data_IF_661277183887
#
_entry.id   IF_661277183887
#
_cell.length_a   1.000
_cell.length_b   1.000
_cell.length_c   1.000
_cell.angle_alpha   90.00
_cell.angle_beta   90.00
_cell.angle_gamma   90.00
#
_symmetry.space_group_name_H-M   'P 1'
#
loop_
_entity.id
_entity.type
_entity.pdbx_description
1 polymer ?
#
# COMPACT_ATOMS: atom_id res chain seq x y z
N UNK A 1 -9.71 -18.59 4.40
CA UNK A 1 -8.38 -19.05 4.13
C UNK A 1 -7.50 -19.70 4.96
N UNK A 2 -6.49 -20.71 4.69
CA UNK A 2 -5.85 -21.16 5.85
C UNK A 2 -4.49 -20.84 5.24
N UNK A 3 -3.68 -20.63 6.26
CA UNK A 3 -2.02 -20.50 5.69
C UNK A 3 -1.35 -21.13 7.09
N UNK A 4 -0.83 -22.13 6.73
CA UNK A 4 0.40 -22.83 7.44
C UNK A 4 1.84 -22.20 7.13
N UNK A 5 2.75 -21.76 7.67
CA UNK A 5 4.00 -21.57 7.42
C UNK A 5 5.07 -21.85 8.09
N UNK A 6 6.01 -23.11 8.07
CA UNK A 6 7.06 -23.58 9.08
C UNK A 6 7.57 -22.20 9.74
N UNK A 7 8.10 -23.07 11.26
CA UNK A 7 8.40 -22.09 12.27
C UNK A 7 10.04 -21.43 11.22
N UNK A 8 9.85 -20.18 11.36
CA UNK A 8 11.22 -19.42 10.85
C UNK A 8 11.35 -18.61 9.24
N UNK A 9 9.95 -19.16 8.40
CA UNK A 9 9.68 -18.54 7.02
C UNK A 9 8.59 -17.25 7.69
N UNK A 10 8.73 -16.74 6.03
CA UNK A 10 7.82 -15.63 6.09
C UNK A 10 6.72 -15.57 5.11
N UNK A 11 5.43 -15.64 5.30
CA UNK A 11 4.57 -15.99 4.34
C UNK A 11 4.04 -14.94 3.78
N UNK A 12 3.89 -14.58 2.52
CA UNK A 12 3.52 -13.40 2.25
C UNK A 12 2.33 -13.51 1.17
N UNK A 13 0.91 -12.98 1.32
CA UNK A 13 -0.28 -12.52 0.92
C UNK A 13 -0.50 -11.50 -0.07
N UNK A 14 -0.82 -11.73 -1.27
CA UNK A 14 -0.84 -10.53 -2.20
C UNK A 14 -2.71 -10.29 -1.83
N UNK A 15 -2.74 -9.26 -1.64
CA UNK A 15 -4.14 -8.93 -1.94
C UNK A 15 -4.34 -8.21 -3.12
N UNK A 16 -5.51 -8.56 -3.71
CA UNK A 16 -6.03 -8.34 -4.67
C UNK A 16 -7.29 -7.64 -5.43
N UNK A 17 -7.59 -6.39 -5.21
CA UNK A 17 -8.38 -6.31 -5.54
C UNK A 17 -9.34 -6.23 -7.00
N UNK A 18 -10.50 -7.53 -6.80
CA UNK A 18 -11.04 -8.00 -8.51
C UNK A 18 -12.27 -6.92 -8.54
N UNK A 19 -12.04 -5.88 -9.86
CA UNK A 19 -13.34 -5.55 -10.15
C UNK A 19 -14.36 -6.31 -10.21
N UNK A 20 -15.29 -5.25 -10.07
CA UNK A 20 -16.72 -5.66 -9.06
C UNK A 20 -16.82 -6.87 -8.44
N UNK A 21 -16.06 -7.12 -7.66
CA UNK A 21 -15.93 -7.45 -6.30
C UNK A 21 -15.61 -6.26 -5.04
N UNK A 22 -16.83 -7.15 -4.16
CA UNK A 22 -16.26 -6.50 -2.60
C UNK A 22 -15.13 -6.28 -1.99
N UNK A 23 -14.13 -5.40 -1.84
CA UNK A 23 -12.86 -6.01 -1.27
C UNK A 23 -12.89 -6.37 0.03
N UNK A 24 -12.28 -7.95 0.39
CA UNK A 24 -11.67 -8.13 1.29
C UNK A 24 -12.24 -7.36 3.02
N UNK A 25 -12.95 -7.44 3.82
CA UNK A 25 -12.75 -6.58 4.43
C UNK A 25 -11.63 -8.10 6.14
N UNK A 26 -11.35 -7.35 6.44
CA UNK A 26 -10.31 -7.84 7.26
C UNK A 26 -10.61 -7.58 8.57
N UNK A 27 -10.10 -8.29 9.84
CA UNK A 27 -10.34 -7.76 11.06
C UNK A 27 -9.13 -7.28 11.25
N UNK A 28 -8.99 -6.00 12.20
CA UNK A 28 -7.93 -5.24 12.01
C UNK A 28 -6.40 -6.04 13.16
N UNK A 29 -7.49 -7.23 14.33
CA UNK A 29 -6.74 -7.44 14.69
C UNK A 29 -6.53 -8.54 14.31
N UNK A 30 -5.81 -8.60 12.66
CA UNK A 30 -4.98 -9.53 12.16
C UNK A 30 -3.99 -8.50 11.45
N UNK A 31 -4.00 -7.86 11.84
CA UNK A 31 -2.30 -6.46 11.98
C UNK A 31 -1.63 -6.18 13.30
N UNK A 32 -0.57 -6.79 12.67
CA UNK A 32 -0.11 -5.61 14.08
C UNK A 32 1.35 -4.24 13.72
N UNK A 33 0.97 -3.06 14.23
CA UNK A 33 1.95 -2.20 14.08
C UNK A 33 3.02 -2.19 14.06
N UNK A 34 4.17 -2.61 13.00
CA UNK A 34 5.68 -2.61 13.42
C UNK A 34 6.27 -1.43 13.95
N UNK A 35 5.83 -0.40 13.21
CA UNK A 35 6.47 1.17 13.73
C UNK A 35 5.05 1.79 13.45
N UNK A 36 5.52 2.58 14.67
CA UNK A 36 4.08 3.91 14.46
C UNK A 36 4.48 5.18 13.93
N UNK A 37 5.79 5.19 13.61
CA UNK A 37 5.99 6.38 13.05
C UNK A 37 5.68 6.83 11.61
N UNK A 38 5.08 7.71 11.06
CA UNK A 38 4.67 8.17 9.99
C UNK A 38 6.12 8.26 9.26
N UNK A 39 6.18 7.85 8.10
CA UNK A 39 7.94 7.86 7.23
C UNK A 39 7.84 9.63 6.52
N UNK A 40 9.21 10.38 6.82
CA UNK A 40 9.12 11.80 6.62
C UNK A 40 8.84 11.28 5.21
N UNK A 41 8.09 13.03 4.68
CA UNK A 41 7.06 13.29 3.49
C UNK A 41 5.97 12.03 3.13
N UNK A 42 5.57 11.30 3.77
CA UNK A 42 4.22 10.68 3.91
C UNK A 42 3.30 11.71 4.72
N UNK A 43 2.25 11.42 4.11
CA UNK A 43 0.86 12.21 3.88
C UNK A 43 -0.29 11.27 4.47
N UNK A 44 -0.87 11.22 5.38
CA UNK A 44 -2.19 10.97 6.10
C UNK A 44 -3.61 11.90 5.65
N UNK A 45 -4.54 11.39 4.36
CA UNK A 45 -5.55 12.05 3.83
C UNK A 45 -6.51 11.37 4.72
N UNK A 46 -7.39 11.91 5.05
CA UNK A 46 -8.84 11.13 5.10
C UNK A 46 -9.88 11.86 4.41
N UNK A 47 -10.25 11.10 3.54
CA UNK A 47 -11.84 11.80 2.57
C UNK A 47 -13.35 10.74 2.61
N UNK A 48 -14.52 11.20 3.33
CA UNK A 48 -15.55 9.89 3.03
C UNK A 48 -15.18 8.75 3.41
N UNK A 49 -14.79 8.78 5.21
CA UNK A 49 -14.16 7.80 5.58
C UNK A 49 -12.37 7.02 5.13
N UNK A 50 -12.47 7.43 3.95
CA UNK A 50 -11.30 6.35 3.52
C UNK A 50 -9.80 7.36 4.43
N UNK A 51 -9.09 6.28 5.13
CA UNK A 51 -7.80 7.11 4.87
C UNK A 51 -6.92 6.28 4.65
N UNK A 52 -6.19 7.41 3.45
CA UNK A 52 -5.11 7.34 2.46
C UNK A 52 -4.13 7.48 3.46
N UNK A 53 -2.54 6.96 3.15
CA UNK A 53 -1.55 7.10 3.68
C UNK A 53 -0.06 6.68 2.71
N UNK A 54 0.54 8.03 2.16
CA UNK A 54 1.95 7.84 1.46
C UNK A 54 2.46 9.39 1.15
N UNK A 55 3.57 9.16 0.24
CA UNK A 55 3.63 10.25 -0.46
C UNK A 55 2.48 11.35 -1.08
N UNK A 56 3.08 12.38 -0.75
CA UNK A 56 2.08 13.60 -1.93
C UNK A 56 1.26 13.28 -2.91
N UNK A 57 2.46 12.63 -4.07
CA UNK A 57 2.54 12.45 -5.06
C UNK A 57 1.45 11.07 -5.80
N UNK A 58 1.63 10.43 -4.61
CA UNK A 58 0.93 9.10 -5.11
C UNK A 58 -0.80 9.38 -4.93
N UNK A 59 -0.85 10.14 -4.06
CA UNK A 59 -2.43 10.58 -4.36
C UNK A 59 -2.91 11.25 -5.37
N UNK A 60 -1.91 11.81 -5.97
CA UNK A 60 -2.70 11.99 -7.52
C UNK A 60 -3.62 11.19 -8.24
N UNK A 61 -4.76 11.81 -8.62
CA UNK A 61 -5.68 11.30 -8.97
C UNK A 61 -5.38 10.87 -10.74
N UNK A 62 -5.57 9.41 -10.50
CA UNK A 62 -5.26 8.49 -11.94
C UNK A 62 -3.46 7.69 -11.49
N UNK A 63 -3.05 8.20 -10.73
CA UNK A 63 -1.49 7.81 -10.10
C UNK A 63 -1.13 6.34 -10.25
N UNK A 64 -2.38 5.46 -9.68
CA UNK A 64 -2.38 3.98 -9.51
C UNK A 64 -2.26 3.44 -10.72
N UNK A 65 -3.65 3.81 -11.65
CA UNK A 65 -3.90 3.39 -12.79
C UNK A 65 -3.06 3.71 -13.79
N UNK A 66 -2.34 4.79 -13.92
CA UNK A 66 -0.68 5.28 -14.39
C UNK A 66 0.51 3.98 -14.24
N UNK A 67 0.62 3.93 -12.94
CA UNK A 67 1.36 3.04 -12.52
C UNK A 67 1.33 1.33 -13.02
N UNK A 68 0.33 0.85 -12.87
CA UNK A 68 -0.11 0.31 -13.38
C UNK A 68 -0.37 -0.49 -14.37
N UNK A 69 -0.86 0.02 -15.75
CA UNK A 69 -0.44 0.91 -16.92
C UNK A 69 1.20 0.59 -17.19
N UNK A 70 1.97 0.37 -16.24
CA UNK A 70 3.29 0.41 -16.82
C UNK A 70 3.60 2.20 -17.31
N UNK A 71 3.47 3.51 -17.26
CA UNK A 71 3.31 4.26 -17.58
C UNK A 71 4.83 4.36 -17.10
N UNK A 72 5.55 5.37 -17.54
CA UNK A 72 6.97 5.99 -17.35
C UNK A 72 7.12 6.68 -16.28
N UNK A 73 6.30 7.84 -15.70
CA UNK A 73 6.03 9.07 -15.19
C UNK A 73 5.91 8.38 -13.85
N UNK A 74 4.84 7.36 -13.84
CA UNK A 74 4.71 6.60 -12.53
C UNK A 74 5.48 5.90 -12.01
N UNK A 75 5.59 5.06 -12.80
CA UNK A 75 6.77 4.12 -12.52
C UNK A 75 8.12 4.77 -11.54
N UNK A 76 8.68 5.99 -12.14
CA UNK A 76 9.57 6.83 -11.93
C UNK A 76 9.23 7.44 -10.37
N UNK A 77 8.29 8.06 -10.37
CA UNK A 77 7.91 8.72 -8.85
C UNK A 77 7.59 7.63 -8.18
N UNK A 78 7.02 6.46 -7.81
CA UNK A 78 7.10 5.23 -7.42
C UNK A 78 8.38 4.92 -6.75
N UNK A 79 8.92 4.88 -7.92
CA UNK A 79 10.46 4.43 -7.57
C UNK A 79 11.54 5.87 -6.51
N UNK A 80 11.72 6.61 -7.05
CA UNK A 80 11.84 7.64 -6.46
C UNK A 80 11.47 7.82 -4.84
N UNK A 81 9.51 7.68 -4.89
CA UNK A 81 9.34 8.11 -3.12
C UNK A 81 9.66 6.79 -2.76
N UNK A 82 9.93 5.55 -3.18
CA UNK A 82 9.87 4.28 -2.54
C UNK A 82 11.82 4.34 -1.83
N UNK A 83 12.59 4.51 -2.92
CA UNK A 83 14.33 4.76 -2.28
C UNK A 83 14.38 5.99 -1.31
N UNK A 84 13.47 6.80 -0.82
CA UNK A 84 13.38 7.46 0.25
C UNK A 84 13.46 7.16 1.61
N UNK A 85 12.38 6.09 1.56
CA UNK A 85 11.98 5.29 2.87
C UNK A 85 13.04 3.97 3.10
N UNK A 86 13.86 4.03 2.21
CA UNK A 86 15.26 3.11 2.63
C UNK A 86 16.51 3.30 2.25
N UNK A 87 16.55 4.69 2.73
CA UNK A 87 17.90 5.45 3.14
C UNK A 87 17.34 5.98 4.44
#
# INVERSE_FOLDING_TARGET
MELSVQSGHFAYFRIEVVPNEAPPLFDIRLFEVLDAEIAPGWVARQNDGVLTLGPSSWGVSGFWEAYLDRQDWAIRDYLYERNKLME
#
